data_IF_659029581558
#
_entry.id   IF_659029581558
#
_cell.length_a   1.000
_cell.length_b   1.000
_cell.length_c   1.000
_cell.angle_alpha   90.00
_cell.angle_beta   90.00
_cell.angle_gamma   90.00
#
_symmetry.space_group_name_H-M   'P 1'
#
loop_
_entity.id
_entity.type
_entity.pdbx_description
1 polymer ?
#
# COMPACT_ATOMS: atom_id res chain seq x y z
N UNK A 1 8.63 19.77 6.23
CA UNK A 1 7.53 19.24 5.52
C UNK A 1 8.21 18.28 4.62
N UNK A 2 6.96 17.13 4.93
CA UNK A 2 7.21 15.78 4.64
C UNK A 2 6.96 15.52 2.57
N UNK A 3 7.59 15.10 2.30
CA UNK A 3 7.64 14.90 0.54
C UNK A 3 6.41 13.45 0.64
N UNK A 4 5.05 14.40 -0.07
CA UNK A 4 4.28 12.84 -0.28
C UNK A 4 3.58 13.11 -1.08
N UNK A 5 3.46 13.80 -2.74
CA UNK A 5 3.15 14.66 -3.45
C UNK A 5 2.77 13.37 -4.35
N UNK A 6 3.79 12.32 -4.75
CA UNK A 6 2.66 11.18 -5.83
C UNK A 6 1.64 10.53 -5.59
N UNK A 7 1.35 10.12 -4.26
CA UNK A 7 0.91 9.03 -3.42
C UNK A 7 -0.47 9.93 -3.18
N UNK A 8 -0.55 11.28 -3.41
CA UNK A 8 -1.49 12.27 -2.82
C UNK A 8 -2.42 12.62 -4.22
N UNK A 9 -1.68 12.54 -4.98
CA UNK A 9 -2.30 12.96 -6.47
C UNK A 9 -2.97 11.81 -6.99
N UNK A 10 -1.58 10.36 -6.86
CA UNK A 10 -2.49 9.31 -6.86
C UNK A 10 -4.15 8.55 -6.81
N UNK A 11 -4.47 9.15 -5.31
CA UNK A 11 -5.55 9.09 -4.41
C UNK A 11 -6.45 10.48 -4.70
N UNK A 12 -5.90 11.19 -5.25
CA UNK A 12 -6.88 12.34 -5.63
C UNK A 12 -7.52 11.85 -7.29
N UNK A 13 -6.86 11.19 -8.19
CA UNK A 13 -7.27 10.74 -9.15
C UNK A 13 -8.14 9.94 -9.21
N UNK A 14 -7.46 9.00 -8.39
CA UNK A 14 -8.52 7.28 -8.09
C UNK A 14 -9.62 7.95 -7.73
N UNK A 15 -10.21 8.98 -6.70
CA UNK A 15 -11.09 9.54 -6.28
C UNK A 15 -12.13 9.54 -6.98
N UNK A 16 -12.15 9.35 -8.40
CA UNK A 16 -13.56 9.36 -9.25
C UNK A 16 -14.16 7.83 -9.43
N UNK A 17 -13.27 7.05 -8.62
CA UNK A 17 -13.97 5.41 -9.04
C UNK A 17 -14.97 5.25 -7.82
N UNK A 18 -14.95 6.33 -6.95
CA UNK A 18 -16.15 6.04 -5.69
C UNK A 18 -15.85 4.29 -4.55
N UNK A 19 -14.36 4.17 -4.87
CA UNK A 19 -14.20 3.42 -4.30
C UNK A 19 -12.83 3.49 -3.11
N UNK A 20 -12.67 2.24 -2.43
CA UNK A 20 -11.39 2.93 -1.69
C UNK A 20 -10.29 2.11 -1.53
N UNK A 21 -8.93 2.58 -1.62
CA UNK A 21 -8.05 2.61 -1.86
C UNK A 21 -7.21 1.39 -1.35
N UNK A 22 -6.76 0.38 -1.52
CA UNK A 22 -5.66 -0.79 -1.43
C UNK A 22 -4.74 -0.75 -1.92
N UNK A 23 -3.64 -0.03 -0.84
CA UNK A 23 -2.54 -0.07 -0.79
C UNK A 23 -1.50 -1.65 -0.77
N UNK A 24 -0.81 -1.52 -1.63
CA UNK A 24 0.07 -3.26 -1.93
C UNK A 24 1.56 -3.36 -1.78
N UNK A 25 2.17 -2.73 -0.38
CA UNK A 25 3.84 -2.43 -0.29
C UNK A 25 4.25 -3.79 -0.67
N UNK A 26 5.07 -4.35 -1.65
CA UNK A 26 6.10 -5.59 -1.78
C UNK A 26 6.69 -5.15 -2.38
N UNK A 27 7.55 -6.14 -2.88
CA UNK A 27 8.93 -6.37 -3.94
C UNK A 27 8.82 -7.22 -4.77
N UNK A 28 9.76 -6.89 -5.93
CA UNK A 28 9.99 -8.38 -6.84
C UNK A 28 11.12 -8.99 -5.97
N UNK A 29 11.69 -8.80 -5.45
CA UNK A 29 12.15 -9.77 -4.71
C UNK A 29 11.75 -10.31 -3.63
N UNK A 30 10.40 -9.98 -2.90
CA UNK A 30 9.59 -10.51 -2.04
C UNK A 30 8.72 -11.81 -1.91
N UNK A 31 9.49 -12.76 -1.54
CA UNK A 31 9.14 -14.16 -1.17
C UNK A 31 7.73 -14.64 -0.66
N UNK A 32 7.58 -13.95 0.45
CA UNK A 32 6.65 -13.78 1.03
C UNK A 32 5.24 -13.25 0.26
N UNK A 33 5.79 -11.72 0.07
CA UNK A 33 4.64 -10.92 -1.01
C UNK A 33 4.07 -12.33 -2.32
N UNK A 34 4.45 -13.03 -2.96
CA UNK A 34 4.68 -14.20 -3.54
C UNK A 34 3.44 -15.51 -3.05
N UNK A 35 4.25 -15.53 -2.07
CA UNK A 35 2.99 -17.06 -1.36
C UNK A 35 1.71 -16.23 -1.20
N UNK A 36 1.66 -14.93 -0.60
CA UNK A 36 0.17 -14.30 -0.45
C UNK A 36 -0.40 -14.05 -1.68
N UNK A 37 0.24 -13.66 -3.03
CA UNK A 37 -0.30 -14.05 -3.88
C UNK A 37 -0.79 -14.94 -4.62
N UNK A 38 -0.27 -16.39 -4.50
CA UNK A 38 -0.76 -17.66 -4.77
C UNK A 38 -1.11 -18.28 -3.87
N UNK A 39 -1.31 -18.05 -2.53
CA UNK A 39 -1.98 -18.59 -1.32
C UNK A 39 -3.48 -17.93 -1.14
N UNK A 40 -3.79 -16.59 -0.70
CA UNK A 40 -4.62 -16.07 -0.94
C UNK A 40 -5.34 -14.91 -1.77
N UNK A 41 -4.73 -14.14 -2.68
CA UNK A 41 -5.28 -13.67 -3.55
C UNK A 41 -5.85 -14.62 -5.02
N UNK A 42 -5.53 -15.88 -4.98
CA UNK A 42 -6.27 -17.11 -5.55
C UNK A 42 -7.46 -17.39 -5.45
N UNK A 43 -7.83 -17.03 -3.72
CA UNK A 43 -9.39 -17.71 -3.41
C UNK A 43 -9.80 -16.62 -4.00
N UNK A 44 -11.10 -16.66 -5.28
CA UNK A 44 -12.13 -16.17 -5.76
C UNK A 44 -12.61 -15.36 -4.80
N UNK A 45 -13.01 -15.49 -3.72
CA UNK A 45 -13.75 -14.04 -3.04
C UNK A 45 -12.92 -13.72 -2.50
N UNK A 46 -11.93 -13.69 -2.21
CA UNK A 46 -10.63 -12.23 -2.32
C UNK A 46 -10.75 -11.96 -3.08
N UNK A 47 -9.91 -12.57 -4.78
CA UNK A 47 -9.89 -11.79 -5.59
C UNK A 47 -11.07 -10.91 -6.19
N UNK A 48 -12.27 -11.10 -6.14
CA UNK A 48 -13.09 -10.93 -6.59
C UNK A 48 -13.40 -9.28 -5.61
N UNK A 49 -13.63 -9.46 -4.35
CA UNK A 49 -13.63 -8.00 -3.74
C UNK A 49 -13.00 -7.17 -3.46
N UNK A 50 -10.66 -7.80 -3.76
CA UNK A 50 -9.81 -6.83 -4.38
C UNK A 50 -10.38 -6.26 -5.76
N UNK A 51 -10.98 -7.06 -6.86
CA UNK A 51 -10.98 -6.20 -7.80
C UNK A 51 -12.78 -5.64 -8.54
N UNK A 52 -13.18 -5.92 -7.64
CA UNK A 52 -14.58 -5.05 -7.83
C UNK A 52 -14.89 -3.83 -6.93
N UNK A 53 -14.32 -3.70 -5.35
CA UNK A 53 -14.86 -3.52 -4.41
C UNK A 53 -13.89 -2.24 -4.17
N UNK A 54 -12.31 -2.47 -4.69
CA UNK A 54 -11.12 -1.98 -4.62
C UNK A 54 -10.66 -1.26 -5.52
N UNK A 55 -9.92 0.16 -5.39
CA UNK A 55 -8.62 0.60 -6.29
C UNK A 55 -7.52 0.00 -6.09
N UNK A 56 -6.80 -0.98 -6.62
CA UNK A 56 -5.64 -1.70 -6.08
C UNK A 56 -4.08 -0.57 -6.93
N UNK A 57 -3.19 -1.05 -5.65
CA UNK A 57 -2.31 0.24 -5.83
C UNK A 57 -1.27 -0.91 -5.45
N UNK A 58 -0.01 -0.99 -6.43
CA UNK A 58 0.60 -1.78 -5.77
C UNK A 58 2.20 -0.90 -6.25
N UNK A 59 2.89 -1.04 -4.63
CA UNK A 59 3.58 0.11 -4.73
C UNK A 59 5.51 -0.80 -4.35
N UNK A 60 6.01 -0.92 -5.33
CA UNK A 60 7.48 -1.77 -5.34
C UNK A 60 8.71 -1.36 -4.42
N UNK A 61 8.47 -1.06 -3.01
CA UNK A 61 9.80 -0.29 -2.25
C UNK A 61 11.09 -1.08 -2.75
N UNK A 62 11.67 -2.03 -4.03
CA UNK A 62 12.60 -2.48 -4.62
C UNK A 62 12.84 -1.70 -5.72
N UNK A 63 11.86 -1.07 -6.53
CA UNK A 63 11.84 -0.96 -7.99
C UNK A 63 13.08 0.60 -7.84
N UNK A 64 14.12 -0.01 -8.93
CA UNK A 64 15.45 0.57 -9.01
C UNK A 64 15.46 1.55 -9.67
N UNK A 65 14.02 2.09 -10.46
CA UNK A 65 13.86 3.43 -11.37
C UNK A 65 14.27 4.57 -10.72
N UNK A 66 15.44 5.08 -11.54
CA UNK A 66 15.92 6.51 -10.86
C UNK A 66 14.71 7.40 -11.08
N UNK A 67 14.73 8.19 -9.94
CA UNK A 67 13.64 9.60 -9.84
C UNK A 67 14.48 10.93 -10.88
N UNK A 68 13.60 11.21 -11.15
CA UNK A 68 13.90 12.15 -12.41
C UNK A 68 14.66 12.98 -11.35
N UNK A 69 13.87 14.08 -10.18
CA UNK A 69 15.27 14.65 -9.08
C UNK A 69 15.17 13.63 -7.93
N UNK A 70 16.25 13.70 -7.60
CA UNK A 70 16.77 13.15 -5.89
C UNK A 70 15.84 13.65 -4.59
N UNK A 71 15.41 13.45 -4.31
CA UNK A 71 14.63 14.78 -3.11
C UNK A 71 15.52 14.04 -1.71
N UNK A 72 15.63 15.16 -1.20
CA UNK A 72 16.48 15.18 0.04
C UNK A 72 15.30 15.38 1.26
N UNK A 73 15.43 14.68 2.24
CA UNK A 73 14.63 14.42 3.06
C UNK A 73 15.43 14.00 5.08
N UNK A 74 15.04 14.31 5.79
CA UNK A 74 15.18 14.22 7.14
C UNK A 74 14.11 13.39 8.02
N UNK A 75 14.96 11.99 8.23
CA UNK A 75 13.94 10.96 8.62
C UNK A 75 14.71 10.74 9.64
N UNK A 76 14.42 10.46 11.35
CA UNK A 76 14.76 10.55 12.47
C UNK A 76 16.19 11.48 12.95
N UNK A 77 16.09 12.67 12.62
CA UNK A 77 16.98 13.42 12.39
C UNK A 77 18.47 13.05 11.99
N UNK A 78 18.34 12.65 10.65
CA UNK A 78 19.26 12.54 9.65
C UNK A 78 18.92 12.49 8.54
N UNK A 79 19.61 13.38 7.68
CA UNK A 79 19.19 13.50 6.37
C UNK A 79 19.56 12.92 5.31
N UNK A 80 18.87 11.81 4.52
CA UNK A 80 18.96 11.17 3.46
C UNK A 80 18.28 11.62 2.40
N UNK A 81 18.72 11.18 0.99
CA UNK A 81 18.44 11.42 -0.31
C UNK A 81 17.42 10.12 -0.90
N UNK A 82 16.56 10.20 -1.08
CA UNK A 82 15.91 9.25 -1.89
C UNK A 82 16.22 9.38 -3.60
N UNK A 83 16.47 8.77 -4.30
CA UNK A 83 17.11 8.33 -5.69
C UNK A 83 16.78 7.36 -6.22
N UNK A 84 15.52 6.70 -5.89
CA UNK A 84 14.56 5.56 -6.81
C UNK A 84 13.49 5.43 -6.60
N UNK A 85 12.22 4.86 -7.62
CA UNK A 85 10.87 5.04 -6.93
C UNK A 85 11.16 4.07 -5.72
N UNK A 86 11.54 3.05 -5.77
CA UNK A 86 11.54 2.17 -4.80
C UNK A 86 11.97 2.88 -3.26
N UNK A 87 12.58 4.01 -3.34
CA UNK A 87 13.04 4.51 -2.19
C UNK A 87 12.00 5.30 -1.51
N UNK A 88 11.20 5.82 -2.58
CA UNK A 88 10.32 6.86 -2.54
C UNK A 88 8.64 6.26 -1.77
N UNK A 89 8.87 5.15 -2.12
CA UNK A 89 7.61 3.57 -1.33
C UNK A 89 8.09 3.67 -0.02
N UNK A 90 9.36 2.97 -0.60
CA UNK A 90 9.94 3.19 1.33
C UNK A 90 9.42 4.02 2.21
N UNK A 91 10.19 5.06 1.74
CA UNK A 91 9.83 6.60 2.89
C UNK A 91 8.44 6.03 3.07
N UNK A 92 7.56 6.04 2.25
CA UNK A 92 6.47 6.58 2.73
C UNK A 92 5.71 5.61 3.26
N UNK A 93 6.23 4.33 3.66
CA UNK A 93 5.59 3.20 4.35
C UNK A 93 5.92 3.18 5.62
N UNK A 94 7.30 4.09 5.93
CA UNK A 94 8.32 4.09 7.16
C UNK A 94 7.25 5.51 8.05
N UNK A 95 7.30 6.21 7.02
CA UNK A 95 6.67 7.73 7.74
C UNK A 95 5.20 7.77 7.60
N UNK A 96 4.29 7.24 6.65
CA UNK A 96 2.87 7.43 7.11
C UNK A 96 2.53 6.19 8.11
N UNK A 97 2.83 5.05 7.46
CA UNK A 97 2.06 3.74 8.42
C UNK A 97 3.34 2.88 9.25
N UNK A 98 4.45 3.73 9.58
CA UNK A 98 5.42 3.74 10.77
C UNK A 98 5.81 1.66 10.50
N UNK A 99 6.01 1.34 9.08
CA UNK A 99 6.52 -0.14 9.05
C UNK A 99 7.65 -0.14 7.58
N UNK A 100 8.35 -1.34 8.01
CA UNK A 100 9.00 -1.23 6.63
C UNK A 100 9.35 -3.00 6.33
N UNK A 101 8.40 -3.53 6.68
CA UNK A 101 8.12 -5.10 5.67
C UNK A 101 7.61 -5.15 4.59
N UNK A 102 7.42 -6.46 4.18
CA UNK A 102 6.77 -6.45 3.32
C UNK A 102 6.07 -7.92 2.77
N UNK A 103 5.22 -8.50 2.74
CA UNK A 103 4.05 -7.46 2.26
C UNK A 103 3.33 -7.18 3.35
N UNK A 104 2.58 -5.85 3.04
CA UNK A 104 2.24 -5.00 3.53
C UNK A 104 1.12 -4.38 3.25
N UNK A 105 -0.58 -4.47 3.37
CA UNK A 105 -1.61 -4.01 3.37
C UNK A 105 -2.54 -3.07 4.02
N UNK A 106 -2.78 -1.75 3.50
CA UNK A 106 -3.30 -0.68 3.80
C UNK A 106 -4.30 -0.18 2.93
N UNK A 107 -5.58 0.10 3.62
CA UNK A 107 -7.08 0.14 3.28
C UNK A 107 -7.09 1.71 3.56
N UNK A 108 -7.59 2.63 2.36
CA UNK A 108 -7.88 4.02 3.12
C UNK A 108 -8.88 4.46 1.86
N UNK A 109 -9.66 5.50 2.63
CA UNK A 109 -10.63 5.81 2.18
C UNK A 109 -9.68 7.04 1.17
N UNK A 110 -10.79 7.94 0.61
CA UNK A 110 -10.23 8.68 -0.87
C UNK A 110 -9.54 9.78 -0.07
N UNK A 111 -9.32 10.02 0.84
CA UNK A 111 -8.50 11.55 1.59
C UNK A 111 -7.65 10.45 2.08
N UNK A 112 -6.97 9.33 1.55
CA UNK A 112 -6.04 8.87 2.71
C UNK A 112 -5.72 8.75 4.14
N UNK A 113 -6.89 7.84 4.60
CA UNK A 113 -6.96 7.78 5.85
C UNK A 113 -7.62 6.32 6.12
N UNK A 114 -6.54 5.50 6.79
CA UNK A 114 -6.84 4.16 7.55
C UNK A 114 -7.93 3.98 7.44
N UNK A 115 -8.69 2.55 6.86
CA UNK A 115 -10.35 2.11 7.06
C UNK A 115 -10.29 0.99 8.03
N UNK A 116 -8.96 0.69 8.55
CA UNK A 116 -8.97 -0.47 9.25
C UNK A 116 -7.34 -0.73 9.01
N UNK A 117 -7.03 -1.77 10.28
CA UNK A 117 -5.32 -1.89 11.08
C UNK A 117 -4.81 -2.54 9.67
N UNK A 118 -3.61 -2.10 9.22
CA UNK A 118 -2.60 -2.77 8.73
C UNK A 118 -3.06 -4.26 8.74
N UNK A 119 -2.55 -4.64 7.32
CA UNK A 119 -2.29 -6.29 7.57
C UNK A 119 -1.03 -6.52 6.82
N UNK A 120 -0.39 -7.98 7.21
CA UNK A 120 0.77 -7.84 7.02
C UNK A 120 1.06 -9.91 7.10
N UNK A 121 2.12 -10.25 6.59
CA UNK A 121 2.16 -11.66 6.27
C UNK A 121 1.36 -12.40 7.05
N UNK A 122 0.17 -13.07 6.41
CA UNK A 122 -0.63 -13.75 7.37
C UNK A 122 -1.41 -14.82 6.05
N UNK A 123 -1.28 -16.12 5.68
CA UNK A 123 -1.59 -16.49 4.90
C UNK A 123 -3.58 -17.10 5.32
N UNK A 124 -3.74 -16.58 6.15
CA UNK A 124 -5.58 -17.37 6.22
C UNK A 124 -6.56 -16.44 5.80
N UNK A 125 -6.78 -17.37 4.70
CA UNK A 125 -8.02 -16.44 3.85
C UNK A 125 -9.25 -16.08 4.82
N UNK A 126 -9.38 -16.53 5.65
CA UNK A 126 -11.19 -15.85 6.15
C UNK A 126 -10.38 -14.10 7.24
N UNK A 127 -9.22 -14.70 7.79
CA UNK A 127 -8.85 -13.37 8.00
C UNK A 127 -8.58 -12.17 7.26
N UNK A 128 -8.15 -12.28 6.02
CA UNK A 128 -8.05 -11.83 5.17
C UNK A 128 -9.20 -11.06 4.21
N UNK A 129 -10.21 -11.88 3.88
CA UNK A 129 -11.44 -11.69 3.52
C UNK A 129 -11.88 -10.26 4.76
N UNK A 130 -12.23 -10.85 6.17
CA UNK A 130 -12.38 -9.82 7.08
C UNK A 130 -11.40 -8.63 7.35
N UNK A 131 -10.45 -8.63 6.74
CA UNK A 131 -9.90 -7.53 6.71
C UNK A 131 -10.66 -6.26 5.78
N UNK A 132 -10.43 -6.98 4.28
CA UNK A 132 -11.02 -6.16 3.00
C UNK A 132 -12.81 -5.87 3.97
N UNK A 133 -13.87 -6.76 4.46
CA UNK A 133 -14.89 -6.15 4.43
C UNK A 133 -14.80 -5.29 5.20
N UNK A 134 -14.13 -5.09 6.28
CA UNK A 134 -14.16 -4.03 7.84
C UNK A 134 -13.36 -3.38 6.77
N UNK A 135 -12.90 -3.10 6.03
CA UNK A 135 -12.59 -1.73 5.34
C UNK A 135 -13.43 -0.95 4.60
N UNK A 136 -14.18 -2.39 3.94
CA UNK A 136 -15.36 -1.93 3.10
C UNK A 136 -16.74 -1.26 3.79
N UNK A 137 -16.76 -1.69 4.86
CA UNK A 137 -17.87 -1.34 6.10
C UNK A 137 -17.53 -0.21 6.46
N UNK A 138 -16.36 0.11 7.03
CA UNK A 138 -15.95 1.62 7.12
C UNK A 138 -15.77 2.61 6.47
N UNK A 139 -15.62 2.06 5.01
CA UNK A 139 -15.78 3.29 3.95
C UNK A 139 -16.99 3.89 3.78
N UNK A 140 -18.22 2.86 4.20
CA UNK A 140 -19.74 3.19 4.01
C UNK A 140 -20.10 3.74 4.61
N UNK A 141 -19.68 4.68 5.95
CA UNK A 141 -20.06 5.01 7.44
C UNK A 141 -20.22 6.14 6.99
#
# INVERSE_FOLDING_TARGET
MRYMPSLMIMIWEWNMQDKPVMLDFTGYGCVNCRKMELAVWTDPTVSKIINDDYVLITLYVDNKTPLTKPVKIVENGTERTLRTVGDKWSYLQRVKFGANAQPFYVLLDNEGKPLNKSYAYNEDIPKYIEFLRTGLENYRK
#
